data_IF_375902848052
#
_entry.id   IF_375902848052
#
_cell.length_a   1.000
_cell.length_b   1.000
_cell.length_c   1.000
_cell.angle_alpha   90.00
_cell.angle_beta   90.00
_cell.angle_gamma   90.00
#
_symmetry.space_group_name_H-M   'P 1'
#
loop_
_entity.id
_entity.type
_entity.pdbx_description
1 polymer ?
#
# COMPACT_ATOMS: atom_id res chain seq x y z
N UNK A 1 -22.47 -4.01 2.95
CA UNK A 1 -21.61 -4.61 1.58
C UNK A 1 -20.55 -4.21 1.09
N UNK A 2 -20.71 -2.68 0.63
CA UNK A 2 -18.86 -2.31 0.33
C UNK A 2 -17.88 -2.65 0.97
N UNK A 3 -17.94 -2.48 2.42
CA UNK A 3 -16.73 -3.08 3.16
C UNK A 3 -16.49 -4.19 3.12
N UNK A 4 -17.31 -5.40 2.97
CA UNK A 4 -16.62 -6.78 2.87
C UNK A 4 -16.40 -6.72 1.35
N UNK A 5 -16.54 -6.21 0.06
CA UNK A 5 -15.95 -6.88 -0.71
C UNK A 5 -14.68 -6.14 -1.07
N UNK A 6 -14.52 -5.08 -0.90
CA UNK A 6 -12.92 -4.03 -0.33
C UNK A 6 -12.27 -5.36 0.53
N UNK A 7 -12.17 -5.43 1.55
CA UNK A 7 -11.77 -6.59 2.16
C UNK A 7 -11.58 -7.93 1.49
N UNK A 8 -12.56 -8.51 0.98
CA UNK A 8 -12.15 -9.47 -0.01
C UNK A 8 -11.30 -9.63 -1.45
N UNK A 9 -11.42 -7.91 -1.94
CA UNK A 9 -10.04 -7.90 -2.93
C UNK A 9 -9.14 -7.60 -2.67
N UNK A 10 -9.14 -6.98 -1.26
CA UNK A 10 -7.31 -6.99 -0.37
C UNK A 10 -6.96 -8.10 -0.45
N UNK A 11 -7.44 -9.14 0.53
CA UNK A 11 -7.54 -10.13 0.62
C UNK A 11 -6.74 -11.12 -0.28
N UNK A 12 -8.03 -11.01 -1.75
CA UNK A 12 -7.49 -11.91 -2.80
C UNK A 12 -6.07 -11.14 -3.20
N UNK A 13 -5.91 -9.56 -3.31
CA UNK A 13 -5.27 -9.09 -4.06
C UNK A 13 -3.43 -9.77 -3.32
N UNK A 14 -3.54 -9.49 -2.11
CA UNK A 14 -2.50 -9.89 -1.25
C UNK A 14 -2.10 -11.12 -1.39
N UNK A 15 -3.01 -12.16 -1.35
CA UNK A 15 -2.68 -13.65 -1.97
C UNK A 15 -2.30 -13.59 -3.36
N UNK A 16 -2.56 -13.06 -4.27
CA UNK A 16 -1.95 -13.06 -5.44
C UNK A 16 -0.91 -12.56 -5.27
N UNK A 17 -0.10 -11.47 -5.11
CA UNK A 17 1.05 -10.63 -4.55
C UNK A 17 1.72 -11.82 -3.95
N UNK A 18 1.54 -12.53 -2.77
CA UNK A 18 2.51 -13.62 -2.02
C UNK A 18 2.71 -14.70 -2.91
N UNK A 19 1.78 -15.03 -3.33
CA UNK A 19 2.32 -16.16 -4.95
C UNK A 19 3.13 -15.80 -5.16
N UNK A 20 3.11 -14.81 -6.10
CA UNK A 20 3.45 -13.77 -7.17
C UNK A 20 5.46 -14.01 -6.72
N UNK A 21 5.76 -13.42 -5.24
CA UNK A 21 6.90 -12.83 -4.92
C UNK A 21 7.29 -14.17 -4.34
N UNK A 22 6.58 -15.63 -3.74
CA UNK A 22 7.53 -16.51 -3.29
C UNK A 22 7.44 -17.97 -4.17
N UNK A 23 6.36 -17.94 -5.41
CA UNK A 23 6.70 -19.15 -5.51
C UNK A 23 6.96 -19.07 -7.30
N UNK A 24 7.10 -17.75 -8.19
CA UNK A 24 7.52 -17.86 -9.47
C UNK A 24 8.68 -17.77 -9.26
N UNK A 25 9.29 -17.74 -10.86
CA UNK A 25 10.60 -17.24 -10.95
C UNK A 25 10.72 -15.76 -11.16
N UNK A 26 10.03 -15.02 -11.60
CA UNK A 26 9.50 -13.48 -11.33
C UNK A 26 10.09 -12.97 -10.31
N UNK A 27 9.15 -13.54 -8.91
CA UNK A 27 9.81 -13.40 -7.50
C UNK A 27 11.01 -13.61 -6.91
N UNK A 28 11.61 -14.62 -7.43
CA UNK A 28 12.76 -14.77 -7.31
C UNK A 28 13.53 -13.93 -7.63
N UNK A 29 13.43 -13.56 -8.81
CA UNK A 29 14.40 -12.51 -9.94
C UNK A 29 14.35 -10.98 -8.96
N UNK A 30 12.79 -10.62 -8.89
CA UNK A 30 12.88 -9.90 -8.00
C UNK A 30 13.37 -9.61 -6.12
N UNK A 31 13.93 -10.92 -5.65
CA UNK A 31 14.40 -10.36 -4.47
C UNK A 31 16.10 -10.83 -4.76
N UNK A 32 16.27 -11.44 -5.48
CA UNK A 32 18.11 -11.22 -5.81
C UNK A 32 18.43 -9.76 -6.22
N UNK A 33 17.82 -9.25 -7.39
CA UNK A 33 17.79 -7.95 -7.53
C UNK A 33 17.60 -7.01 -6.54
N UNK A 34 16.87 -6.98 -5.26
CA UNK A 34 17.21 -6.30 -4.63
C UNK A 34 18.00 -6.53 -3.49
N UNK A 35 18.71 -8.11 -3.58
CA UNK A 35 19.89 -7.96 -2.39
C UNK A 35 21.08 -7.40 -3.13
N UNK A 36 20.97 -7.88 -4.41
CA UNK A 36 22.28 -6.84 -5.12
C UNK A 36 22.22 -7.13 -6.47
N UNK A 37 21.81 -5.95 -6.99
CA UNK A 37 21.58 -5.66 -8.58
C UNK A 37 22.10 -6.22 -9.94
N UNK A 38 23.67 -5.70 -9.49
CA UNK A 38 25.09 -5.86 -10.14
C UNK A 38 25.30 -7.39 -10.02
N UNK A 39 24.84 -8.07 -9.22
CA UNK A 39 25.39 -9.54 -8.97
C UNK A 39 24.44 -10.44 -9.57
N UNK A 40 22.92 -9.69 -9.29
CA UNK A 40 21.88 -10.63 -10.39
C UNK A 40 22.10 -10.40 -11.52
N UNK A 41 22.66 -9.77 -12.26
CA UNK A 41 23.08 -9.26 -13.82
C UNK A 41 24.27 -9.92 -14.21
N UNK A 42 25.16 -10.03 -13.09
CA UNK A 42 26.54 -11.21 -13.66
C UNK A 42 25.88 -12.92 -13.65
N UNK A 43 24.59 -13.20 -13.17
CA UNK A 43 24.16 -14.00 -12.92
C UNK A 43 22.98 -14.62 -13.87
N UNK A 44 22.82 -13.41 -14.84
CA UNK A 44 22.05 -13.39 -16.14
C UNK A 44 20.64 -12.83 -15.70
N UNK A 45 20.25 -12.38 -14.71
CA UNK A 45 18.86 -11.71 -14.50
C UNK A 45 18.61 -10.29 -15.58
N UNK A 46 18.15 -9.87 -16.13
CA UNK A 46 17.78 -8.78 -16.94
C UNK A 46 16.94 -7.69 -15.42
N UNK A 47 18.30 -7.13 -14.95
CA UNK A 47 17.79 -6.01 -13.62
C UNK A 47 16.49 -5.34 -14.36
N UNK A 48 17.02 -4.76 -15.48
CA UNK A 48 16.09 -3.40 -16.22
C UNK A 48 14.26 -4.14 -16.33
N UNK A 49 14.36 -5.27 -16.80
CA UNK A 49 13.30 -6.23 -17.08
C UNK A 49 12.28 -6.47 -15.95
N UNK A 50 13.09 -7.18 -14.36
CA UNK A 50 12.51 -6.97 -13.46
C UNK A 50 12.24 -5.71 -12.85
N UNK A 51 12.80 -4.42 -12.92
CA UNK A 51 12.21 -3.13 -12.28
C UNK A 51 11.22 -2.99 -13.20
N UNK A 52 10.84 -2.74 -14.66
CA UNK A 52 9.99 -2.71 -15.32
C UNK A 52 8.55 -3.27 -14.75
N UNK A 53 9.24 -4.45 -14.56
CA UNK A 53 7.49 -5.76 -13.91
C UNK A 53 7.36 -5.13 -12.87
N UNK A 54 8.33 -4.68 -11.78
CA UNK A 54 8.16 -4.24 -10.55
C UNK A 54 7.09 -2.82 -10.33
N UNK A 55 7.55 -2.34 -11.56
CA UNK A 55 6.87 -0.58 -11.62
C UNK A 55 5.63 -1.03 -11.74
N UNK A 56 4.91 -2.58 -13.32
CA UNK A 56 3.63 -2.34 -13.58
C UNK A 56 2.77 -3.10 -13.03
N UNK A 57 3.30 -3.65 -11.64
CA UNK A 57 2.82 -4.59 -10.77
C UNK A 57 2.15 -3.65 -9.43
N UNK A 58 2.78 -2.60 -8.89
CA UNK A 58 3.06 -1.52 -8.23
C UNK A 58 1.96 -0.88 -9.07
N UNK A 59 1.70 -0.17 -10.40
CA UNK A 59 0.85 0.43 -10.81
C UNK A 59 -0.58 0.11 -11.17
N UNK A 60 -1.00 -1.63 -11.31
CA UNK A 60 -2.19 -2.46 -11.17
C UNK A 60 -2.73 -2.50 -9.89
N UNK A 61 -1.44 -2.39 -8.81
CA UNK A 61 -2.21 -2.57 -7.50
C UNK A 61 -2.86 -1.14 -6.82
N UNK A 62 -1.84 -0.17 -7.27
CA UNK A 62 -2.32 1.43 -7.53
C UNK A 62 -3.58 1.70 -8.14
N UNK A 63 -4.00 1.28 -9.26
CA UNK A 63 -5.29 1.53 -10.27
C UNK A 63 -6.54 0.84 -9.43
N UNK A 64 -6.22 -0.28 -9.32
CA UNK A 64 -7.35 -1.36 -8.08
C UNK A 64 -7.44 -0.76 -6.87
N UNK A 65 -6.31 -0.25 -5.97
CA UNK A 65 -6.56 0.71 -4.73
C UNK A 65 -7.70 1.64 -5.25
N UNK A 66 -7.31 2.85 -6.18
CA UNK A 66 -8.24 3.90 -6.78
C UNK A 66 -9.48 3.60 -7.04
N UNK A 67 -10.22 2.62 -8.13
CA UNK A 67 -10.84 2.05 -8.71
C UNK A 67 -11.64 1.82 -6.94
N UNK A 68 -11.14 1.21 -6.30
CA UNK A 68 -12.27 0.73 -4.99
C UNK A 68 -12.15 1.65 -4.00
N UNK A 69 -11.45 2.97 -4.03
CA UNK A 69 -11.77 3.99 -3.27
C UNK A 69 -13.04 4.69 -3.47
N UNK A 70 -12.54 5.17 -5.22
CA UNK A 70 -13.83 5.72 -5.91
C UNK A 70 -15.46 5.29 -5.92
N UNK A 71 -14.94 3.69 -5.67
CA UNK A 71 -16.41 2.93 -5.66
C UNK A 71 -16.77 2.88 -4.15
N UNK A 72 -16.14 3.39 -3.26
CA UNK A 72 -16.57 3.91 -1.61
C UNK A 72 -16.47 4.95 -1.61
N UNK A 73 -16.51 5.79 -2.52
CA UNK A 73 -16.70 7.40 -2.61
C UNK A 73 -18.42 7.52 -2.84
N UNK A 74 -18.46 8.66 -2.14
CA UNK A 74 -20.63 8.83 -2.40
C UNK A 74 -19.94 10.30 -3.74
N UNK A 75 -19.02 11.11 -3.41
CA UNK A 75 -18.40 11.77 -4.45
C UNK A 75 -17.33 11.86 -5.04
N UNK A 76 -17.05 11.26 -6.31
CA UNK A 76 -15.74 11.64 -6.77
C UNK A 76 -15.14 13.57 -7.07
N UNK A 77 -13.91 13.60 -6.55
CA UNK A 77 -13.21 14.66 -6.90
C UNK A 77 -11.91 14.27 -7.60
N UNK A 78 -11.59 15.35 -8.52
CA UNK A 78 -10.18 15.03 -8.79
C UNK A 78 -8.74 15.02 -7.90
N UNK A 79 -8.95 15.45 -6.61
CA UNK A 79 -7.83 15.99 -5.75
C UNK A 79 -8.06 14.81 -4.65
N UNK A 80 -9.18 13.79 -4.63
CA UNK A 80 -8.83 12.80 -3.82
C UNK A 80 -7.44 12.07 -3.43
N UNK A 81 -7.35 11.81 -4.43
CA UNK A 81 -5.76 10.72 -4.22
C UNK A 81 -4.29 12.13 -3.39
N UNK A 82 -4.93 12.95 -3.54
CA UNK A 82 -3.62 14.20 -3.39
C UNK A 82 -4.06 13.88 -1.51
N UNK A 83 -5.58 14.01 -0.95
CA UNK A 83 -5.49 13.59 1.07
C UNK A 83 -5.48 12.35 1.06
N UNK A 84 -4.73 11.23 -0.02
CA UNK A 84 -4.67 9.83 0.55
C UNK A 84 -3.38 9.73 0.69
N UNK A 85 -2.46 10.64 0.13
CA UNK A 85 -0.77 10.07 -0.38
C UNK A 85 -0.18 10.01 1.38
N UNK A 86 -0.79 11.17 2.21
CA UNK A 86 0.09 11.00 3.25
C UNK A 86 -0.56 10.03 4.37
N UNK A 87 -1.78 9.62 4.45
CA UNK A 87 -2.18 8.58 5.19
C UNK A 87 -1.67 7.21 4.57
N UNK A 88 -1.39 7.25 3.40
CA UNK A 88 -0.60 5.67 3.01
C UNK A 88 0.70 5.89 2.94
N UNK A 89 1.46 7.05 3.08
CA UNK A 89 3.00 7.06 3.47
C UNK A 89 3.01 6.76 5.10
N UNK A 90 1.87 7.40 6.07
CA UNK A 90 2.32 6.84 7.06
C UNK A 90 1.82 5.27 7.26
N UNK A 91 1.06 4.83 6.83
CA UNK A 91 0.87 3.11 6.69
C UNK A 91 2.01 2.15 6.44
N UNK A 92 2.49 3.00 5.50
CA UNK A 92 3.60 1.88 4.85
C UNK A 92 5.14 1.87 5.64
N UNK A 93 4.97 3.45 6.28
CA UNK A 93 5.68 3.67 7.25
C UNK A 93 6.07 2.83 8.28
N UNK A 94 4.82 3.10 8.75
CA UNK A 94 3.96 2.26 10.13
C UNK A 94 4.32 0.84 10.04
N UNK A 95 3.99 0.17 9.17
CA UNK A 95 3.96 -1.22 8.90
C UNK A 95 5.63 -1.83 8.52
N UNK A 96 5.97 -0.66 8.20
CA UNK A 96 7.58 -1.16 7.50
C UNK A 96 7.70 -1.60 5.50
N UNK A 97 9.00 -1.38 5.06
CA UNK A 97 8.59 -0.88 3.82
C UNK A 97 9.01 -2.05 3.39
N UNK A 98 9.75 -3.12 3.87
CA UNK A 98 10.14 -4.43 3.62
C UNK A 98 9.00 -5.69 3.57
N UNK A 99 7.93 -5.14 4.13
CA UNK A 99 6.97 -6.23 4.20
C UNK A 99 5.37 -5.53 3.85
N UNK A 100 5.08 -6.44 2.49
CA UNK A 100 3.83 -6.11 2.36
C UNK A 100 3.19 -6.53 3.19
N UNK A 101 2.30 -7.66 3.84
CA UNK A 101 2.09 -8.02 5.20
C UNK A 101 1.62 -6.82 6.21
N UNK A 102 2.95 -5.88 6.58
CA UNK A 102 3.26 -5.17 7.51
C UNK A 102 2.18 -4.09 7.06
N UNK A 103 2.88 -3.66 5.55
CA UNK A 103 2.06 -2.51 5.25
C UNK A 103 0.72 -2.47 5.31
N UNK A 104 -0.01 -3.84 5.01
CA UNK A 104 -1.42 -4.02 5.43
C UNK A 104 -1.79 -3.96 6.74
N UNK A 105 -1.20 -4.15 8.02
CA UNK A 105 -1.56 -4.03 9.34
C UNK A 105 -1.35 -2.70 9.32
N UNK A 106 -0.20 -1.88 9.28
CA UNK A 106 -0.10 -0.39 9.46
C UNK A 106 -1.39 0.09 8.89
N UNK A 107 -1.61 0.19 7.56
CA UNK A 107 -3.06 0.82 6.80
C UNK A 107 -4.39 0.53 7.68
N UNK A 108 -4.46 -0.69 8.27
CA UNK A 108 -5.52 -0.71 9.16
C UNK A 108 -5.51 -0.01 10.54
N UNK A 109 -4.29 -0.05 11.37
CA UNK A 109 -4.49 1.06 12.52
C UNK A 109 -4.25 2.38 11.94
N UNK A 110 -3.64 3.00 11.17
CA UNK A 110 -4.01 4.14 10.48
C UNK A 110 -5.38 5.07 10.38
N UNK A 111 -5.73 3.41 9.62
CA UNK A 111 -7.28 3.65 9.33
C UNK A 111 -8.14 3.66 10.26
N UNK A 112 -7.98 2.87 11.19
CA UNK A 112 -9.02 2.81 12.53
C UNK A 112 -8.72 3.81 13.52
N UNK A 113 -7.01 4.25 13.77
CA UNK A 113 -6.89 5.61 14.45
C UNK A 113 -7.46 7.32 13.48
N UNK A 114 -8.00 7.40 12.67
CA UNK A 114 -8.47 8.00 11.94
C UNK A 114 -9.72 8.10 12.22
N UNK A 115 -10.58 6.91 12.14
CA UNK A 115 -11.84 6.87 12.66
C UNK A 115 -12.00 7.53 13.80
N UNK A 116 -11.34 6.74 14.84
CA UNK A 116 -11.22 6.57 16.34
C UNK A 116 -11.22 8.34 16.65
N UNK A 117 -10.21 8.42 16.84
CA UNK A 117 -9.66 10.18 16.28
C UNK A 117 -10.49 11.06 16.31
N UNK A 118 -11.29 11.28 15.41
CA UNK A 118 -12.51 11.85 14.73
C UNK A 118 -14.00 11.71 15.73
N UNK A 119 -13.85 10.80 17.06
CA UNK A 119 -15.07 10.43 17.39
C UNK A 119 -14.57 10.69 18.74
N UNK A 120 -13.50 10.84 19.27
CA UNK A 120 -12.99 11.26 20.42
C UNK A 120 -12.98 12.99 20.65
N UNK A 121 -13.10 13.50 19.53
CA UNK A 121 -12.81 15.43 19.45
C UNK A 121 -13.96 15.59 18.81
N UNK A 122 -15.05 15.93 18.84
CA UNK A 122 -16.45 16.70 18.24
C UNK A 122 -15.97 17.88 17.45
N UNK A 123 -16.31 17.93 16.58
CA UNK A 123 -16.07 18.82 15.52
C UNK A 123 -14.89 18.81 14.33
N UNK A 124 -13.85 17.76 14.45
CA UNK A 124 -12.60 17.70 14.41
C UNK A 124 -12.65 16.66 12.31
N UNK A 125 -13.47 16.70 11.71
CA UNK A 125 -13.51 15.82 10.42
C UNK A 125 -12.13 16.29 9.47
N UNK A 126 -11.53 17.63 9.61
CA UNK A 126 -10.36 18.25 8.88
C UNK A 126 -9.38 17.58 9.96
N UNK A 127 -9.13 17.09 10.74
CA UNK A 127 -8.10 16.90 11.51
C UNK A 127 -7.91 15.07 11.19
N UNK A 128 -8.39 14.54 10.36
CA UNK A 128 -8.53 12.67 9.85
C UNK A 128 -6.92 12.85 9.41
N UNK A 129 -6.24 13.72 8.51
CA UNK A 129 -5.21 13.51 7.95
C UNK A 129 -4.01 13.99 8.71
N UNK A 130 -4.15 14.93 9.94
CA UNK A 130 -3.33 15.22 10.79
C UNK A 130 -3.00 14.17 12.12
N UNK A 131 -4.02 13.67 12.13
CA UNK A 131 -3.59 12.05 13.07
C UNK A 131 -3.01 11.29 12.66
N UNK A 132 -2.99 11.12 11.17
CA UNK A 132 -2.04 9.76 10.40
C UNK A 132 -0.84 10.69 10.40
N UNK A 133 -0.66 11.68 10.33
CA UNK A 133 0.61 12.34 10.62
C UNK A 133 1.35 12.34 11.81
N UNK A 134 0.87 12.58 13.25
CA UNK A 134 1.16 12.62 14.37
C UNK A 134 1.62 11.30 14.44
N UNK A 135 0.78 10.24 13.83
CA UNK A 135 1.45 8.81 14.00
C UNK A 135 2.34 8.71 13.09
N UNK A 136 2.75 9.11 11.97
CA UNK A 136 3.89 9.20 11.30
C UNK A 136 5.28 9.68 11.92
N UNK A 137 5.18 10.88 12.77
CA UNK A 137 6.35 11.46 13.18
C UNK A 137 6.83 11.01 14.32
N UNK A 138 5.68 9.92 15.40
CA UNK A 138 6.00 8.90 16.36
C UNK A 138 6.74 7.99 15.40
N UNK A 139 6.85 7.74 14.53
CA UNK A 139 7.07 6.15 14.25
C UNK A 139 8.52 6.57 13.62
N UNK A 140 8.82 8.00 12.98
CA UNK A 140 10.07 8.29 12.37
C UNK A 140 11.63 8.95 13.53
#
# INVERSE_FOLDING_TARGET
VKHITILAVVIAAMFVLNVILKTTKLGRAMRATADNMDLAEVRGVDADRVQLVVWVVAAMLAALAGILTGWFATNLTPNMGFALLLPIFAAVILGGISSPYGAVAGAMIIGLSMDVGVYLIPGSSTYRVAIAFVILIGVL
#
